data_IF_862598572379
#
_entry.id   IF_862598572379
#
_cell.length_a   1.000
_cell.length_b   1.000
_cell.length_c   1.000
_cell.angle_alpha   90.00
_cell.angle_beta   90.00
_cell.angle_gamma   90.00
#
_symmetry.space_group_name_H-M   'P 1'
#
loop_
_entity.id
_entity.type
_entity.pdbx_description
1 polymer ?
#
# COMPACT_ATOMS: atom_id res chain seq x y z
N UNK A 1 -35.78 -7.40 -16.61
CA UNK A 1 -34.28 -8.10 -16.20
C UNK A 1 -33.52 -7.72 -14.85
N UNK A 2 -33.85 -8.85 -13.69
CA UNK A 2 -33.67 -8.52 -12.40
C UNK A 2 -32.33 -9.21 -12.84
N UNK A 3 -31.16 -8.85 -12.68
CA UNK A 3 -30.58 -9.87 -11.99
C UNK A 3 -29.37 -9.26 -10.65
N UNK A 4 -29.88 -9.06 -9.34
CA UNK A 4 -29.26 -7.96 -8.42
C UNK A 4 -28.98 -9.03 -7.66
N UNK A 5 -29.91 -10.30 -7.13
CA UNK A 5 -29.35 -10.60 -5.89
C UNK A 5 -28.26 -11.54 -5.58
N UNK A 6 -27.68 -12.49 -6.31
CA UNK A 6 -26.72 -13.82 -5.82
C UNK A 6 -25.24 -12.80 -6.33
N UNK A 7 -24.98 -11.49 -7.10
CA UNK A 7 -23.84 -11.08 -7.06
C UNK A 7 -23.87 -10.35 -6.21
N UNK A 8 -24.62 -9.38 -5.35
CA UNK A 8 -24.32 -8.68 -4.52
C UNK A 8 -23.92 -9.86 -3.01
N UNK A 9 -25.20 -10.20 -3.05
CA UNK A 9 -24.41 -11.80 -1.79
C UNK A 9 -23.05 -12.47 -1.73
N UNK A 10 -22.59 -12.32 -2.96
CA UNK A 10 -21.29 -13.27 -2.64
C UNK A 10 -19.91 -12.27 -2.61
N UNK A 11 -20.46 -11.11 -3.13
CA UNK A 11 -19.08 -9.68 -2.87
C UNK A 11 -19.50 -9.61 -1.46
N UNK A 12 -20.60 -9.04 -0.65
CA UNK A 12 -21.15 -9.33 0.81
C UNK A 12 -20.37 -10.44 1.32
N UNK A 13 -20.06 -12.00 1.20
CA UNK A 13 -19.56 -12.83 1.48
C UNK A 13 -18.18 -12.42 1.62
N UNK A 14 -17.20 -12.00 0.36
CA UNK A 14 -16.13 -12.21 0.04
C UNK A 14 -15.45 -10.99 0.86
N UNK A 15 -16.48 -9.90 1.14
CA UNK A 15 -15.74 -8.56 1.88
C UNK A 15 -15.94 -9.37 3.16
N UNK A 16 -16.48 -10.15 3.72
CA UNK A 16 -16.89 -10.38 4.90
C UNK A 16 -15.54 -11.48 5.69
N UNK A 17 -15.43 -12.36 4.32
CA UNK A 17 -13.85 -13.26 4.23
C UNK A 17 -12.58 -11.95 4.29
N UNK A 18 -12.29 -10.94 3.90
CA UNK A 18 -11.16 -10.80 3.63
C UNK A 18 -11.03 -9.72 4.88
N UNK A 19 -12.50 -8.99 5.82
CA UNK A 19 -12.21 -8.32 7.04
C UNK A 19 -12.03 -9.12 7.60
N UNK A 20 -12.83 -10.52 7.83
CA UNK A 20 -12.33 -11.94 9.17
C UNK A 20 -10.84 -11.99 9.15
N UNK A 21 -9.86 -12.41 7.73
CA UNK A 21 -8.50 -12.34 7.57
C UNK A 21 -8.09 -11.16 8.31
N UNK A 22 -8.21 -10.32 7.89
CA UNK A 22 -7.56 -8.84 8.68
C UNK A 22 -7.92 -8.77 9.86
N UNK A 23 -8.92 -9.24 10.26
CA UNK A 23 -8.93 -9.38 11.99
C UNK A 23 -7.85 -10.48 12.59
N UNK A 24 -7.92 -11.79 11.82
CA UNK A 24 -7.03 -12.66 12.31
C UNK A 24 -5.39 -12.18 12.63
N UNK A 25 -5.20 -10.84 12.05
CA UNK A 25 -3.51 -10.30 12.42
C UNK A 25 -3.86 -9.99 13.59
N UNK A 26 -4.56 -9.57 14.50
CA UNK A 26 -5.05 -9.24 16.01
C UNK A 26 -3.89 -10.24 16.83
N UNK A 27 -4.14 -11.17 16.45
CA UNK A 27 -3.25 -12.60 17.01
C UNK A 27 -2.05 -12.00 17.18
N UNK A 28 -0.92 -11.39 16.49
CA UNK A 28 0.21 -11.36 16.53
C UNK A 28 0.34 -9.39 16.69
N UNK A 29 -0.32 -8.61 16.27
CA UNK A 29 -0.26 -7.38 16.48
C UNK A 29 -0.39 -6.72 18.13
N UNK A 30 -1.38 -7.32 18.60
CA UNK A 30 -1.78 -7.33 20.29
C UNK A 30 -0.47 -7.54 21.12
N UNK A 31 0.37 -8.15 20.46
CA UNK A 31 1.81 -8.19 21.44
C UNK A 31 2.35 -6.85 21.70
N UNK A 32 2.22 -6.14 20.43
CA UNK A 32 2.65 -4.70 20.73
C UNK A 32 1.71 -3.49 20.92
N UNK A 33 0.61 -4.19 21.34
CA UNK A 33 -0.30 -3.06 21.62
C UNK A 33 -1.55 -2.66 21.09
N UNK A 34 -1.05 -3.06 19.35
CA UNK A 34 -2.16 -2.73 18.34
C UNK A 34 -3.34 -3.59 18.35
N UNK A 35 -4.18 -3.39 17.99
CA UNK A 35 -5.55 -4.33 17.53
C UNK A 35 -6.02 -3.06 16.54
N UNK A 36 -6.02 -3.99 15.51
CA UNK A 36 -7.08 -3.63 14.13
C UNK A 36 -8.49 -3.92 14.81
N UNK A 37 -9.62 -2.76 14.60
CA UNK A 37 -11.03 -2.79 14.59
C UNK A 37 -11.73 -3.51 13.29
N UNK A 38 -12.86 -4.22 13.62
CA UNK A 38 -13.87 -4.56 12.78
C UNK A 38 -13.89 -3.26 11.43
N UNK A 39 -14.15 -1.68 11.88
CA UNK A 39 -14.70 -0.64 11.12
C UNK A 39 -13.11 -0.46 10.21
N UNK A 40 -12.24 -0.33 11.53
CA UNK A 40 -10.70 0.04 10.38
C UNK A 40 -10.57 -1.41 9.38
N UNK A 41 -10.59 -2.09 9.50
CA UNK A 41 -10.51 -3.91 8.68
C UNK A 41 -11.40 -3.30 7.23
N UNK A 42 -12.59 -2.48 7.48
CA UNK A 42 -13.47 -2.50 6.05
C UNK A 42 -13.15 -1.23 5.76
N UNK A 43 -12.31 -0.26 6.53
CA UNK A 43 -11.63 1.43 6.01
C UNK A 43 -10.44 0.74 5.15
N UNK A 44 -9.39 -0.13 5.72
CA UNK A 44 -8.75 -0.58 5.16
C UNK A 44 -8.80 -1.17 3.33
N UNK A 45 -9.97 -2.02 3.24
CA UNK A 45 -10.43 -2.87 2.46
C UNK A 45 -10.74 -1.56 1.42
N UNK A 46 -11.42 -0.39 1.91
CA UNK A 46 -12.60 0.21 1.18
C UNK A 46 -11.03 1.53 0.39
N UNK A 47 -10.48 1.87 0.81
CA UNK A 47 -9.49 3.07 0.49
C UNK A 47 -7.73 2.07 -0.25
N UNK A 48 -7.85 0.64 -0.22
CA UNK A 48 -7.16 -0.47 -1.05
C UNK A 48 -7.72 -0.43 -2.43
N UNK A 49 -9.20 -0.34 -2.26
CA UNK A 49 -10.12 -0.27 -3.83
C UNK A 49 -10.07 1.17 -4.24
N UNK A 50 -10.11 2.10 -3.97
CA UNK A 50 -9.72 3.63 -4.26
C UNK A 50 -8.80 3.74 -4.74
N UNK A 51 -7.00 3.03 -3.92
CA UNK A 51 -6.02 3.32 -4.63
C UNK A 51 -5.74 2.60 -5.45
N UNK A 52 -6.11 1.55 -5.70
CA UNK A 52 -6.01 0.11 -6.64
C UNK A 52 -6.63 0.95 -7.97
N UNK A 53 -7.32 1.14 -7.79
CA UNK A 53 -8.75 2.20 -8.88
C UNK A 53 -8.08 3.13 -9.74
N UNK A 54 -7.06 4.26 -8.92
CA UNK A 54 -6.43 5.21 -9.02
C UNK A 54 -5.35 4.45 -9.84
N UNK A 55 -4.71 4.23 -9.12
CA UNK A 55 -3.34 3.35 -9.79
C UNK A 55 -3.74 2.46 -11.13
N UNK A 56 -4.79 1.97 -11.52
CA UNK A 56 -5.53 1.50 -12.81
C UNK A 56 -4.87 -0.21 -12.48
N UNK A 57 -4.67 -0.85 -10.83
CA UNK A 57 -4.43 -2.01 -10.98
C UNK A 57 -6.01 -2.97 -10.49
N UNK A 58 -5.64 -3.84 -10.89
CA UNK A 58 -6.53 -4.78 -10.16
C UNK A 58 -6.02 -6.32 -9.03
N UNK A 59 -6.86 -5.86 -8.17
CA UNK A 59 -6.39 -7.04 -6.92
C UNK A 59 -7.63 -7.77 -6.59
N UNK A 60 -7.83 -8.68 -6.05
CA UNK A 60 -9.42 -9.91 -5.68
C UNK A 60 -8.58 -10.19 -4.54
N UNK A 61 -7.78 -10.38 -3.60
CA UNK A 61 -7.72 -10.98 -2.34
C UNK A 61 -6.65 -9.84 -1.11
N UNK A 62 -6.73 -10.16 -0.04
CA UNK A 62 -5.84 -9.41 0.80
C UNK A 62 -5.20 -9.54 1.31
N UNK A 63 -4.35 -10.63 0.20
CA UNK A 63 -2.99 -10.53 0.22
C UNK A 63 -1.65 -9.83 0.71
N UNK A 64 -1.85 -8.64 0.15
CA UNK A 64 -0.73 -7.30 0.17
C UNK A 64 -1.40 -7.09 1.20
N UNK A 65 -2.70 -6.50 1.82
CA UNK A 65 -2.95 -5.59 2.65
C UNK A 65 -2.06 -6.28 3.98
N UNK A 66 -2.60 -7.30 4.13
CA UNK A 66 -2.21 -8.48 5.05
C UNK A 66 -1.04 -8.59 5.16
N UNK A 67 -0.06 -8.53 4.22
CA UNK A 67 1.72 -8.37 4.48
C UNK A 67 1.94 -7.28 5.02
N UNK A 68 1.32 -5.84 4.11
CA UNK A 68 1.40 -4.22 5.13
C UNK A 68 1.04 -4.59 6.55
N UNK A 69 0.11 -5.14 7.17
CA UNK A 69 -0.03 -5.39 8.65
C UNK A 69 1.07 -6.15 9.40
N UNK A 70 0.98 -6.88 8.70
CA UNK A 70 2.50 -8.06 9.62
C UNK A 70 3.67 -7.67 9.84
N UNK A 71 3.79 -6.53 8.61
CA UNK A 71 5.09 -5.71 8.02
C UNK A 71 5.10 -4.64 9.30
N UNK A 72 4.53 -4.00 9.31
CA UNK A 72 4.37 -2.60 10.11
C UNK A 72 3.47 -3.19 11.25
N UNK A 73 3.08 -3.78 12.16
CA UNK A 73 2.56 -4.16 13.26
C UNK A 73 3.70 -4.19 14.60
N UNK A 74 4.80 -4.60 13.65
CA UNK A 74 6.24 -4.31 15.42
C UNK A 74 6.94 -3.30 15.02
N UNK A 75 6.35 -2.03 14.32
CA UNK A 75 6.91 -0.70 13.88
C UNK A 75 7.11 -0.28 15.75
N UNK A 76 8.29 0.28 16.44
CA UNK A 76 8.32 0.90 17.39
C UNK A 76 7.75 2.26 17.30
N UNK A 77 6.83 2.62 16.01
CA UNK A 77 6.69 4.11 15.50
C UNK A 77 5.35 4.31 15.91
N UNK A 78 4.31 3.45 15.27
CA UNK A 78 2.79 3.45 15.49
C UNK A 78 2.53 3.36 16.52
N UNK A 79 1.24 3.70 17.33
CA UNK A 79 0.87 3.57 18.27
C UNK A 79 -0.91 3.04 17.78
N UNK A 80 -1.69 2.66 18.87
CA UNK A 80 -2.99 2.49 19.01
C UNK A 80 -3.81 3.64 17.60
N UNK A 81 -3.41 4.84 18.59
CA UNK A 81 -4.33 5.95 17.68
C UNK A 81 -4.14 6.08 16.77
N UNK A 82 -2.98 5.78 15.96
CA UNK A 82 -2.94 6.38 14.28
C UNK A 82 -2.54 4.99 14.16
N UNK A 83 -2.69 3.66 14.49
CA UNK A 83 -2.20 2.18 13.53
C UNK A 83 -2.95 2.18 12.56
N UNK A 84 -4.46 2.17 12.44
CA UNK A 84 -5.01 2.19 11.25
C UNK A 84 -5.43 2.75 9.74
N UNK A 85 -4.99 4.43 10.87
CA UNK A 85 -4.57 5.81 9.30
C UNK A 85 -2.89 4.99 8.95
N UNK A 86 -2.40 4.86 9.56
CA UNK A 86 -0.74 4.88 8.67
C UNK A 86 -0.72 3.77 8.26
N UNK A 87 -0.95 2.63 8.65
CA UNK A 87 -1.70 1.71 7.40
C UNK A 87 -2.53 2.15 5.85
N UNK A 88 -3.28 2.42 6.50
CA UNK A 88 -4.07 3.00 4.67
C UNK A 88 -2.90 4.20 4.32
N UNK A 89 -2.37 5.15 4.73
CA UNK A 89 -1.27 5.77 4.00
C UNK A 89 0.31 4.70 3.68
N UNK A 90 0.50 4.13 4.26
CA UNK A 90 1.42 3.01 3.75
C UNK A 90 1.32 2.15 2.24
N UNK A 91 -0.19 1.45 2.85
CA UNK A 91 -0.90 1.08 1.53
C UNK A 91 -0.99 1.72 -0.19
N UNK A 92 -1.32 3.01 0.47
CA UNK A 92 -1.45 4.01 -0.98
C UNK A 92 -0.19 4.18 -1.59
N UNK A 93 0.87 4.54 -0.37
CA UNK A 93 2.33 4.76 -0.85
C UNK A 93 2.80 3.38 -2.25
N UNK A 94 2.77 2.43 -1.16
CA UNK A 94 3.01 0.86 -2.01
C UNK A 94 2.58 0.94 -2.99
N UNK A 95 1.00 1.06 -3.12
CA UNK A 95 0.71 0.78 -4.77
C UNK A 95 1.21 2.45 -5.95
N UNK A 96 1.28 3.66 -5.27
CA UNK A 96 1.93 4.65 -6.03
C UNK A 96 3.87 4.18 -6.32
N UNK A 97 4.28 3.65 -5.67
CA UNK A 97 6.02 2.96 -5.59
C UNK A 97 5.40 1.95 -6.87
N UNK A 98 4.62 0.87 -6.67
CA UNK A 98 4.75 -0.18 -7.74
C UNK A 98 4.28 0.76 -8.83
N UNK A 99 3.37 1.63 -9.74
CA UNK A 99 3.43 2.08 -10.44
C UNK A 99 4.65 2.83 -11.15
N UNK A 100 5.07 3.48 -10.53
CA UNK A 100 6.13 4.37 -10.65
C UNK A 100 7.46 3.76 -10.64
N UNK A 101 7.80 2.25 -10.18
CA UNK A 101 9.00 1.35 -10.48
C UNK A 101 8.65 0.46 -11.93
N UNK A 102 7.28 0.47 -12.54
CA UNK A 102 6.22 -0.25 -13.60
C UNK A 102 6.68 -1.64 -13.20
N UNK A 103 6.17 -1.55 -11.78
CA UNK A 103 6.64 -3.15 -11.44
C UNK A 103 7.58 -3.89 -10.95
N UNK A 104 8.49 -3.07 -11.28
CA UNK A 104 10.15 -3.91 -11.20
C UNK A 104 10.76 -4.04 -10.17
N UNK A 105 9.80 -3.74 -8.93
CA UNK A 105 10.20 -4.13 -7.63
C UNK A 105 9.16 -5.13 -7.37
N UNK A 106 9.66 -6.37 -6.14
CA UNK A 106 8.86 -6.98 -5.97
C UNK A 106 8.38 -6.47 -4.65
N UNK A 107 6.95 -6.88 -4.69
CA UNK A 107 6.11 -6.42 -3.37
C UNK A 107 6.91 -7.05 -1.93
N UNK A 108 7.57 -7.44 -1.59
CA UNK A 108 8.08 -8.19 -0.68
C UNK A 108 9.65 -7.02 -0.29
N UNK A 109 11.06 -6.95 -1.24
CA UNK A 109 11.41 -5.71 -1.21
C UNK A 109 10.75 -4.39 -1.02
N UNK A 110 10.02 -4.14 -1.94
CA UNK A 110 9.19 -2.91 -1.42
C UNK A 110 8.57 -2.74 -0.68
N UNK A 111 8.08 -3.98 0.23
CA UNK A 111 7.46 -3.38 1.98
C UNK A 111 8.42 -3.84 2.51
N UNK A 112 10.23 -4.16 2.07
CA UNK A 112 10.89 -4.20 3.52
C UNK A 112 11.67 -3.07 3.00
N UNK A 113 11.76 -2.08 1.89
CA UNK A 113 12.36 -1.24 1.39
C UNK A 113 11.01 -0.08 2.36
N UNK A 114 10.20 0.16 2.06
CA UNK A 114 9.48 1.15 3.00
C UNK A 114 9.21 1.00 4.50
N UNK A 115 9.51 -0.08 4.82
CA UNK A 115 9.59 -0.64 6.35
C UNK A 115 11.13 0.25 7.08
N UNK A 116 11.95 -0.32 6.01
CA UNK A 116 13.28 0.49 6.48
C UNK A 116 13.27 2.22 5.97
N UNK A 117 12.75 2.54 5.50
CA UNK A 117 12.57 4.23 5.50
C UNK A 117 11.69 4.79 6.68
N UNK A 118 10.46 4.24 6.84
CA UNK A 118 9.89 4.65 7.45
C UNK A 118 10.60 4.55 8.87
N UNK A 119 10.73 3.21 9.58
CA UNK A 119 11.58 2.84 10.98
C UNK A 119 13.21 3.41 11.09
N UNK A 120 13.43 4.07 9.97
CA UNK A 120 15.22 4.33 10.01
C UNK A 120 15.31 5.61 9.60
N UNK A 121 14.83 6.25 8.88
CA UNK A 121 15.36 7.07 7.90
C UNK A 121 13.89 8.36 8.07
N UNK A 122 12.67 8.15 8.61
CA UNK A 122 11.88 8.96 8.89
C UNK A 122 11.27 9.20 10.08
N UNK A 123 11.79 7.92 11.16
CA UNK A 123 11.54 8.16 12.39
C UNK A 123 9.91 8.32 12.39
N UNK A 124 9.20 7.34 11.75
CA UNK A 124 7.91 6.76 11.75
C UNK A 124 6.89 8.40 11.25
N UNK A 125 7.64 9.45 10.78
CA UNK A 125 7.00 10.15 9.93
C UNK A 125 6.48 10.24 8.70
N UNK A 126 4.94 9.39 8.30
CA UNK A 126 4.36 9.25 7.43
C UNK A 126 4.69 10.13 6.12
N UNK A 127 4.04 12.00 7.05
CA UNK A 127 4.36 12.70 5.48
C UNK A 127 6.03 12.74 4.64
N UNK A 128 7.07 12.59 6.02
CA UNK A 128 7.67 12.31 5.82
C UNK A 128 8.34 11.87 4.09
N UNK A 129 8.14 10.78 4.95
CA UNK A 129 7.95 9.20 3.98
C UNK A 129 7.71 9.46 2.67
N UNK A 130 6.13 9.92 2.71
CA UNK A 130 5.84 10.52 1.51
C UNK A 130 6.25 11.52 0.49
N UNK A 131 6.63 12.35 1.09
CA UNK A 131 8.16 13.39 0.82
C UNK A 131 9.13 13.23 -0.20
N UNK A 132 9.51 12.08 0.89
CA UNK A 132 10.88 11.29 0.10
C UNK A 132 10.08 10.14 -1.15
N UNK A 133 9.49 9.77 -1.23
CA UNK A 133 8.98 8.92 -2.59
C UNK A 133 8.97 9.90 -3.66
N UNK A 134 8.04 11.21 -3.60
CA UNK A 134 8.16 12.23 -4.58
C UNK A 134 9.20 12.80 -5.14
N UNK A 135 10.41 13.07 -3.75
CA UNK A 135 11.82 13.35 -4.45
C UNK A 135 12.13 12.57 -5.16
N UNK A 136 12.26 10.99 -4.79
CA UNK A 136 12.66 9.89 -5.73
C UNK A 136 12.29 9.77 -7.03
N UNK A 137 11.24 10.09 -7.24
CA UNK A 137 10.09 10.04 -8.36
C UNK A 137 10.93 11.34 -9.27
N UNK A 138 10.61 12.19 -8.87
CA UNK A 138 11.00 13.80 -9.29
C UNK A 138 12.65 13.62 -9.89
N UNK A 139 13.14 12.67 -9.40
CA UNK A 139 14.66 12.77 -10.08
C UNK A 139 14.45 11.35 -11.35
N UNK A 140 13.90 9.89 -11.06
CA UNK A 140 13.81 9.30 -12.15
C UNK A 140 12.97 10.12 -13.21
N UNK A 141 11.91 10.21 -13.47
CA UNK A 141 11.87 11.06 -14.12
C UNK A 141 12.66 12.16 -15.13
N UNK A 142 13.44 13.01 -14.21
CA UNK A 142 13.87 13.60 -15.05
C UNK A 142 15.40 13.09 -15.50
N UNK A 143 16.05 11.40 -15.00
CA UNK A 143 16.98 10.97 -15.84
C UNK A 143 16.43 10.45 -16.54
N UNK A 144 15.25 9.87 -17.09
CA UNK A 144 14.04 9.16 -17.89
C UNK A 144 14.27 10.31 -19.14
N UNK A 145 13.67 11.45 -18.82
CA UNK A 145 13.16 12.54 -19.77
C UNK A 145 14.93 12.68 -20.34
N UNK A 146 16.14 12.95 -19.53
CA UNK A 146 17.19 13.05 -19.87
C UNK A 146 17.90 12.27 -20.89
N UNK A 147 17.62 11.24 -20.59
CA UNK A 147 17.83 10.00 -21.95
C UNK A 147 17.20 9.36 -22.81
N UNK A 148 15.98 10.16 -22.86
CA UNK A 148 14.71 10.05 -24.17
C UNK A 148 16.00 10.94 -25.04
N UNK A 149 16.18 11.90 -24.47
CA UNK A 149 16.66 13.40 -25.49
C UNK A 149 18.07 12.96 -26.07
N UNK A 150 18.43 12.43 -25.08
CA UNK A 150 19.98 12.18 -25.91
C UNK A 150 19.56 11.00 -26.89
N UNK A 151 18.89 9.94 -26.67
CA UNK A 151 18.50 8.98 -27.73
C UNK A 151 17.59 9.14 -29.16
N UNK A 152 17.41 10.82 -28.64
CA UNK A 152 16.61 11.28 -29.67
C UNK A 152 17.40 11.91 -30.69
N UNK A 153 18.73 12.94 -30.36
CA UNK A 153 19.42 13.27 -30.83
C UNK A 153 20.48 12.64 -31.76
N UNK A 154 20.87 11.15 -30.93
CA UNK A 154 21.88 10.37 -32.08
C UNK A 154 20.82 9.60 -33.13
N UNK A 155 19.68 9.49 -33.77
CA UNK A 155 18.55 9.33 -34.15
C UNK A 155 18.05 9.90 -35.50
N UNK A 156 19.09 11.55 -34.86
CA UNK A 156 18.72 12.61 -36.20
C UNK A 156 19.44 13.02 -37.43
N UNK A 157 20.56 11.83 -37.13
CA UNK A 157 22.18 12.20 -37.89
C UNK A 157 22.19 11.37 -38.86
#
# INVERSE_FOLDING_TARGET
MQLPNIFNSKNALLLQSQVTQLLETNMESQKYGLILSPTGALELLEERNIALKNSGRLEFDSSLTLKIIHCFCNSPFIQQDDYETTLIEIQEIFYDMKNETEDSISDDDLLSLLKNFFDHECDGDIEYLKGKYLDILSRNTKRHNQTKDFFSEERGK
#
